data_IF_060562865000
#
_entry.id   IF_060562865000
#
_cell.length_a   1.000
_cell.length_b   1.000
_cell.length_c   1.000
_cell.angle_alpha   90.00
_cell.angle_beta   90.00
_cell.angle_gamma   90.00
#
_symmetry.space_group_name_H-M   'P 1'
#
loop_
_entity.id
_entity.type
_entity.pdbx_description
1 polymer ?
#
# COMPACT_ATOMS: atom_id res chain seq x y z
N UNK A 1 -54.20 39.45 39.05
CA UNK A 1 -52.79 39.07 39.24
C UNK A 1 -52.48 37.61 38.49
N UNK A 2 -51.40 38.40 36.99
CA UNK A 2 -51.05 37.23 36.28
C UNK A 2 -50.01 36.70 36.40
N UNK A 3 -49.77 35.40 37.03
CA UNK A 3 -48.72 34.74 37.13
C UNK A 3 -48.01 34.62 35.78
N UNK A 4 -46.71 35.08 35.83
CA UNK A 4 -45.80 35.35 34.10
C UNK A 4 -45.42 33.50 34.80
N UNK A 5 -44.97 32.67 33.18
CA UNK A 5 -44.58 31.32 33.61
C UNK A 5 -43.12 31.50 33.32
N UNK A 6 -41.86 30.66 34.31
CA UNK A 6 -40.78 31.07 34.50
C UNK A 6 -40.42 29.89 33.28
N UNK A 7 -39.77 30.31 32.37
CA UNK A 7 -39.07 29.56 31.67
C UNK A 7 -37.50 29.06 32.20
N UNK A 8 -37.93 27.57 32.33
CA UNK A 8 -36.45 26.94 32.61
C UNK A 8 -35.42 27.01 31.17
N UNK A 9 -34.44 27.87 31.23
CA UNK A 9 -33.68 27.53 30.41
C UNK A 9 -32.76 26.71 30.73
N UNK A 10 -32.87 25.56 30.09
CA UNK A 10 -32.26 24.42 29.69
C UNK A 10 -31.20 24.55 29.07
N UNK A 11 -29.92 24.61 30.09
CA UNK A 11 -28.33 24.90 29.94
C UNK A 11 -27.83 23.78 28.13
N UNK A 12 -27.90 24.57 27.71
CA UNK A 12 -27.28 23.96 25.76
C UNK A 12 -26.13 23.14 26.17
N UNK A 13 -25.68 23.40 27.47
CA UNK A 13 -23.93 23.47 27.79
C UNK A 13 -23.27 21.67 28.01
N UNK A 14 -24.26 21.05 28.64
CA UNK A 14 -24.17 19.54 28.49
C UNK A 14 -24.35 18.64 27.55
N UNK A 15 -25.58 18.91 26.56
CA UNK A 15 -25.61 18.30 25.58
C UNK A 15 -24.60 18.41 24.30
N UNK A 16 -24.29 19.51 24.22
CA UNK A 16 -23.09 20.10 23.64
C UNK A 16 -21.46 19.37 23.97
N UNK A 17 -21.46 19.08 25.26
CA UNK A 17 -19.89 18.64 25.85
C UNK A 17 -20.18 17.37 25.38
N UNK A 18 -21.26 16.38 25.64
CA UNK A 18 -21.27 15.01 25.40
C UNK A 18 -21.28 14.79 24.04
N UNK A 19 -21.65 15.84 23.37
CA UNK A 19 -21.58 15.51 21.42
C UNK A 19 -20.18 15.56 20.96
N UNK A 20 -19.36 16.68 21.51
CA UNK A 20 -18.14 16.52 21.30
C UNK A 20 -16.54 15.53 21.74
N UNK A 21 -17.59 15.37 23.09
CA UNK A 21 -16.89 13.84 23.36
C UNK A 21 -17.18 12.98 22.74
N UNK A 22 -17.76 12.26 22.41
CA UNK A 22 -18.69 11.32 21.14
C UNK A 22 -17.71 11.64 19.76
N UNK A 23 -17.96 12.54 19.61
CA UNK A 23 -17.79 12.61 18.62
C UNK A 23 -15.76 12.56 18.49
N UNK A 24 -15.16 12.89 19.30
CA UNK A 24 -13.66 12.66 19.40
C UNK A 24 -13.31 11.32 19.57
N UNK A 25 -13.97 10.66 20.59
CA UNK A 25 -13.79 9.24 20.75
C UNK A 25 -13.86 8.32 19.56
N UNK A 26 -14.61 9.18 18.25
CA UNK A 26 -15.33 7.71 17.18
C UNK A 26 -14.21 8.82 16.00
N UNK A 27 -13.47 9.85 16.32
CA UNK A 27 -12.13 10.11 15.68
C UNK A 27 -10.71 9.63 16.19
N UNK A 28 -10.81 9.49 17.25
CA UNK A 28 -9.57 8.62 17.68
C UNK A 28 -9.88 6.92 17.53
N UNK A 29 -10.88 6.88 17.86
CA UNK A 29 -11.37 5.17 17.49
C UNK A 29 -10.89 4.70 15.78
N UNK A 30 -11.50 5.61 15.18
CA UNK A 30 -11.30 5.69 14.13
C UNK A 30 -9.69 5.63 13.30
N UNK A 31 -8.86 6.37 14.11
CA UNK A 31 -7.60 6.68 13.61
C UNK A 31 -6.95 6.07 14.35
N UNK A 32 -7.12 5.33 15.43
CA UNK A 32 -6.34 4.17 15.63
C UNK A 32 -6.72 2.86 14.82
N UNK A 33 -7.71 2.27 14.36
CA UNK A 33 -8.51 1.04 13.68
C UNK A 33 -7.82 1.59 12.38
N UNK A 34 -7.58 2.61 11.96
CA UNK A 34 -6.63 3.09 10.19
C UNK A 34 -5.53 2.55 10.50
N UNK A 35 -5.04 3.03 11.67
CA UNK A 35 -3.40 2.96 11.77
C UNK A 35 -3.31 1.38 11.75
N UNK A 36 -3.57 0.67 12.85
CA UNK A 36 -3.43 -0.52 12.85
C UNK A 36 -4.07 -1.43 12.03
N UNK A 37 -4.66 -1.04 11.09
CA UNK A 37 -5.24 -1.94 9.90
C UNK A 37 -4.17 -1.90 8.63
N UNK A 38 -3.85 -3.22 8.77
CA UNK A 38 -2.88 -3.77 7.26
C UNK A 38 -3.65 -3.32 6.39
N UNK A 39 -2.82 -2.74 4.90
CA UNK A 39 -3.81 -3.16 3.69
C UNK A 39 -4.52 -3.97 3.18
N UNK A 40 -5.52 -4.51 3.56
CA UNK A 40 -6.47 -5.69 3.46
C UNK A 40 -7.10 -5.18 1.77
N UNK A 41 -7.29 -6.62 0.76
CA UNK A 41 -7.40 -6.34 -0.04
C UNK A 41 -7.34 -5.18 -1.10
N UNK A 42 -8.39 -4.53 -1.60
CA UNK A 42 -8.06 -3.25 -1.96
C UNK A 42 -8.04 -1.59 -0.87
N UNK A 43 -8.05 -1.94 0.33
CA UNK A 43 -8.36 -1.12 1.31
C UNK A 43 -7.05 -0.87 1.28
N UNK A 44 -6.87 0.66 1.03
CA UNK A 44 -5.17 0.68 1.94
C UNK A 44 -5.21 0.95 3.48
N UNK A 45 -3.98 0.49 4.00
CA UNK A 45 -3.81 0.56 5.28
C UNK A 45 -2.63 1.93 5.25
N UNK A 46 -2.17 2.25 6.58
CA UNK A 46 -1.07 2.72 6.99
C UNK A 46 0.20 2.95 6.92
N UNK A 47 1.01 2.57 7.89
CA UNK A 47 2.33 1.90 8.77
C UNK A 47 2.29 0.15 8.58
N UNK A 48 3.07 0.12 7.73
CA UNK A 48 3.54 -1.21 7.69
C UNK A 48 4.04 -2.15 9.28
N UNK A 49 3.70 -2.35 9.88
CA UNK A 49 4.27 -3.39 11.22
C UNK A 49 4.54 -4.91 11.43
N UNK A 50 5.15 -4.91 11.66
CA UNK A 50 6.23 -6.28 11.87
C UNK A 50 7.89 -6.22 12.07
N UNK A 51 8.12 -7.77 12.37
CA UNK A 51 9.92 -7.93 12.17
C UNK A 51 10.43 -7.43 11.38
N UNK A 52 11.43 -6.06 11.23
CA UNK A 52 11.77 -5.22 10.23
C UNK A 52 13.08 -5.99 10.07
N UNK A 53 13.47 -6.56 8.86
CA UNK A 53 14.96 -6.67 8.56
C UNK A 53 16.27 -5.90 8.42
N UNK A 54 17.04 -6.36 9.17
CA UNK A 54 18.39 -5.65 9.35
C UNK A 54 19.22 -5.88 8.73
N UNK A 55 19.35 -6.86 7.71
CA UNK A 55 20.65 -7.20 6.55
C UNK A 55 19.89 -6.79 5.67
N UNK A 56 20.96 -6.64 4.47
CA UNK A 56 20.48 -6.32 3.30
C UNK A 56 19.98 -7.47 2.48
N UNK A 57 19.04 -7.26 1.56
CA UNK A 57 18.55 -8.36 0.82
C UNK A 57 19.06 -8.16 -0.31
N UNK A 58 20.05 -9.46 -0.77
CA UNK A 58 20.10 -9.24 -2.41
C UNK A 58 19.46 -10.16 -3.38
N UNK A 59 18.84 -11.03 -3.17
CA UNK A 59 18.05 -12.34 -3.82
C UNK A 59 16.98 -12.19 -2.77
N UNK A 60 15.80 -11.53 -4.08
CA UNK A 60 14.22 -11.87 -3.93
C UNK A 60 13.58 -12.68 -4.37
N UNK A 61 14.08 -13.44 -4.51
CA UNK A 61 13.35 -14.88 -5.00
C UNK A 61 12.20 -15.49 -4.79
N UNK A 62 12.29 -15.39 -3.20
CA UNK A 62 11.50 -15.93 -2.19
C UNK A 62 9.92 -14.68 -2.31
N UNK A 63 9.80 -13.88 -3.08
CA UNK A 63 8.65 -13.24 -3.23
C UNK A 63 7.95 -13.87 -4.42
N UNK A 64 8.26 -14.87 -5.11
CA UNK A 64 7.47 -15.22 -6.19
C UNK A 64 6.78 -16.12 -5.77
N UNK A 65 6.98 -16.62 -3.59
CA UNK A 65 6.28 -18.04 -3.32
C UNK A 65 5.03 -17.38 -2.50
N UNK A 66 4.79 -15.71 -2.67
CA UNK A 66 3.50 -15.49 -2.33
C UNK A 66 2.88 -14.76 -3.27
N UNK A 67 1.23 -15.19 -3.20
CA UNK A 67 0.67 -14.36 -4.04
C UNK A 67 0.50 -12.56 -4.61
N UNK A 68 0.87 -11.91 -3.25
CA UNK A 68 0.59 -10.69 -3.15
C UNK A 68 1.62 -10.30 -1.98
N UNK A 69 2.44 -9.17 -2.29
CA UNK A 69 3.11 -8.26 -0.83
C UNK A 69 2.89 -6.74 -1.05
N UNK A 70 2.71 -6.45 0.26
CA UNK A 70 2.37 -5.11 0.92
C UNK A 70 3.77 -4.17 0.64
N UNK A 71 3.29 -2.74 -0.04
CA UNK A 71 4.07 -1.79 -0.36
C UNK A 71 3.68 -1.02 0.98
N UNK A 72 4.60 0.11 1.34
CA UNK A 72 4.36 1.44 1.91
C UNK A 72 5.38 2.50 1.25
N UNK A 73 4.74 3.47 0.81
CA UNK A 73 5.15 4.68 0.13
C UNK A 73 4.66 6.01 0.96
N UNK A 74 4.97 7.21 0.97
CA UNK A 74 5.28 8.21 1.46
C UNK A 74 4.37 9.20 1.08
N UNK A 75 3.27 9.90 1.34
CA UNK A 75 2.14 10.62 1.07
C UNK A 75 1.55 12.01 1.59
N UNK A 76 1.53 12.82 1.27
CA UNK A 76 1.94 14.15 1.98
C UNK A 76 2.26 13.71 3.74
N UNK A 77 3.41 13.13 3.66
CA UNK A 77 4.45 13.11 5.06
C UNK A 77 3.88 11.91 5.89
N UNK A 78 2.78 11.58 5.10
CA UNK A 78 1.89 10.11 5.76
C UNK A 78 2.22 8.86 4.86
N UNK A 79 2.66 7.72 6.16
CA UNK A 79 2.65 6.02 5.14
C UNK A 79 1.80 6.07 5.05
N UNK A 80 1.45 5.59 3.79
CA UNK A 80 0.51 4.80 2.42
C UNK A 80 0.47 3.38 1.96
N UNK A 81 0.23 2.90 2.96
CA UNK A 81 0.77 0.85 2.27
C UNK A 81 -0.70 0.27 1.34
N UNK A 82 -0.18 -0.72 0.23
CA UNK A 82 -1.35 -1.14 -1.15
C UNK A 82 -1.13 -2.45 -0.84
N UNK A 83 -2.45 -3.49 -1.19
CA UNK A 83 -1.65 -4.85 -1.53
C UNK A 83 -1.23 -4.45 -3.04
N UNK A 84 0.08 -5.15 -3.79
CA UNK A 84 0.54 -5.11 -5.14
C UNK A 84 0.80 -6.68 -5.34
N UNK A 85 0.75 -6.98 -6.54
CA UNK A 85 1.88 -8.30 -7.20
C UNK A 85 2.98 -7.38 -7.26
N UNK A 86 3.89 -8.41 -6.36
CA UNK A 86 5.48 -8.15 -6.50
C UNK A 86 6.05 -9.45 -7.15
N UNK A 87 7.61 -9.23 -7.67
CA UNK A 87 7.60 -10.28 -8.59
C UNK A 87 9.22 -10.22 -8.86
N UNK A 88 10.29 -11.68 -8.67
CA UNK A 88 11.69 -11.23 -8.88
C UNK A 88 11.70 -12.18 -10.09
N UNK A 89 12.95 -11.34 -10.85
CA UNK A 89 13.48 -12.49 -12.05
C UNK A 89 14.55 -13.15 -11.39
N UNK A 90 14.75 -13.93 -12.45
CA UNK A 90 15.85 -15.44 -11.97
C UNK A 90 16.91 -15.07 -11.22
N UNK A 91 17.22 -13.91 -11.78
CA UNK A 91 18.58 -13.28 -10.95
C UNK A 91 18.38 -12.34 -9.40
N UNK A 92 16.98 -12.68 -9.13
CA UNK A 92 17.17 -12.21 -7.85
C UNK A 92 16.83 -10.59 -7.90
N UNK A 93 16.34 -10.12 -8.80
CA UNK A 93 15.90 -8.53 -8.56
C UNK A 93 14.22 -8.43 -8.21
N UNK A 94 14.40 -7.62 -7.21
CA UNK A 94 12.60 -7.41 -7.31
C UNK A 94 11.94 -6.33 -7.83
N UNK A 95 10.66 -6.63 -8.52
CA UNK A 95 9.79 -5.41 -9.60
C UNK A 95 8.49 -5.62 -8.64
N UNK A 96 7.72 -4.65 -9.01
CA UNK A 96 6.52 -3.67 -9.17
C UNK A 96 5.92 -3.80 -10.60
N UNK A 97 4.91 -3.54 -10.77
CA UNK A 97 4.40 -3.32 -11.82
C UNK A 97 2.62 -3.12 -11.65
N UNK A 98 3.04 -1.60 -12.44
CA UNK A 98 0.82 -1.49 -12.54
C UNK A 98 0.69 -0.97 -13.24
N UNK A 99 -0.40 -0.95 -14.01
CA UNK A 99 -1.54 -0.18 -15.28
C UNK A 99 -1.61 1.04 -14.68
N UNK A 100 -1.65 1.80 -15.21
CA UNK A 100 -2.09 3.22 -14.96
C UNK A 100 -1.92 3.85 -13.83
N UNK A 101 -0.45 3.53 -12.85
CA UNK A 101 0.20 4.23 -11.91
C UNK A 101 -0.14 5.55 -12.03
N UNK A 102 -0.21 6.46 -12.82
CA UNK A 102 -0.42 7.82 -12.69
C UNK A 102 -1.71 7.83 -12.53
N UNK A 103 -2.77 7.21 -11.67
CA UNK A 103 -4.17 7.15 -11.89
C UNK A 103 -4.09 7.16 -10.41
N UNK A 104 -3.52 5.74 -9.77
CA UNK A 104 -3.48 5.23 -8.42
C UNK A 104 -2.36 6.47 -7.28
N UNK A 105 -3.43 6.38 -6.52
CA UNK A 105 -2.77 7.36 -5.27
C UNK A 105 -1.76 6.85 -5.00
N UNK A 106 -1.45 5.58 -4.77
CA UNK A 106 0.38 5.12 -4.39
C UNK A 106 0.98 5.61 -5.27
N UNK A 107 0.81 5.58 -6.39
CA UNK A 107 1.56 5.27 -8.14
C UNK A 107 2.18 7.18 -8.17
N UNK A 108 1.19 7.75 -7.70
CA UNK A 108 1.64 8.83 -8.06
C UNK A 108 2.37 9.76 -6.87
N UNK A 109 2.64 9.07 -5.55
CA UNK A 109 3.38 9.17 -4.74
C UNK A 109 4.87 8.89 -4.76
N UNK A 110 4.84 7.71 -4.82
CA UNK A 110 6.00 6.96 -4.93
C UNK A 110 7.09 7.97 -6.09
N UNK A 111 8.31 8.06 -5.32
CA UNK A 111 9.36 8.88 -6.75
C UNK A 111 10.42 7.86 -6.29
N UNK A 112 11.19 8.22 -7.38
CA UNK A 112 12.33 7.85 -8.16
C UNK A 112 13.33 7.89 -6.28
N UNK A 113 14.29 6.63 -6.02
CA UNK A 113 15.26 6.93 -4.80
C UNK A 113 14.43 7.06 -3.85
N UNK A 114 13.11 7.14 -3.44
CA UNK A 114 12.37 7.63 -2.20
C UNK A 114 12.41 5.63 -1.63
N UNK A 115 12.53 6.01 -0.27
CA UNK A 115 12.58 5.05 0.74
C UNK A 115 11.12 4.62 0.90
N UNK A 116 11.09 3.28 1.27
CA UNK A 116 9.73 2.96 1.60
C UNK A 116 9.96 1.75 2.21
N UNK A 117 8.72 0.84 2.33
CA UNK A 117 9.06 -1.15 2.64
C UNK A 117 8.01 -1.25 2.32
N UNK A 118 8.47 -2.86 2.12
CA UNK A 118 7.78 -3.85 1.62
C UNK A 118 7.66 -4.99 2.71
N UNK A 119 6.38 -5.82 2.94
CA UNK A 119 5.52 -6.58 4.09
C UNK A 119 5.81 -7.85 3.41
N UNK A 120 5.91 -8.97 3.81
CA UNK A 120 6.43 -10.27 3.20
C UNK A 120 6.07 -11.14 4.49
N UNK A 121 4.80 -12.05 4.48
CA UNK A 121 5.11 -12.70 5.61
C UNK A 121 4.70 -12.53 7.12
N UNK A 122 4.20 -10.98 7.51
CA UNK A 122 4.67 -10.59 8.71
C UNK A 122 6.18 -9.73 8.63
N UNK A 123 6.88 -9.97 7.81
CA UNK A 123 8.33 -9.23 7.78
C UNK A 123 8.49 -7.73 6.92
N UNK A 124 9.07 -7.10 7.59
CA UNK A 124 9.45 -5.70 6.91
C UNK A 124 10.48 -5.72 6.30
N UNK A 125 10.66 -4.77 4.81
CA UNK A 125 11.77 -4.70 4.14
C UNK A 125 12.15 -3.36 4.12
N UNK A 126 12.80 -2.72 4.68
CA UNK A 126 13.05 -1.41 4.21
C UNK A 126 13.82 -1.49 2.46
N UNK A 127 13.11 -0.23 2.26
CA UNK A 127 13.58 -0.89 0.38
C UNK A 127 13.85 0.70 -0.08
N UNK A 128 14.35 0.83 -1.21
CA UNK A 128 14.13 1.85 -2.25
C UNK A 128 13.99 1.81 -3.22
N UNK A 129 12.90 2.80 -3.65
CA UNK A 129 12.08 2.37 -5.17
C UNK A 129 12.81 3.20 -6.49
N UNK A 130 12.85 2.27 -7.33
CA UNK A 130 13.56 3.01 -8.29
C UNK A 130 13.14 3.01 -9.84
N UNK A 131 12.30 3.62 -10.41
CA UNK A 131 11.69 3.67 -11.77
C UNK A 131 12.23 3.57 -13.02
N UNK A 132 12.41 2.45 -13.32
CA UNK A 132 12.92 1.20 -14.66
C UNK A 132 12.07 1.93 -15.96
N UNK A 133 13.10 2.63 -16.82
CA UNK A 133 12.79 3.29 -17.93
C UNK A 133 13.93 2.54 -19.03
N UNK A 134 14.58 1.42 -18.96
CA UNK A 134 14.93 0.13 -19.60
C UNK A 134 14.35 -0.67 -20.06
N UNK A 135 13.96 -0.47 -21.88
CA UNK A 135 13.33 -1.21 -22.37
C UNK A 135 13.36 -2.97 -22.13
N UNK A 136 14.74 -3.31 -22.05
CA UNK A 136 14.90 -4.78 -21.66
C UNK A 136 15.01 -5.19 -20.23
N UNK A 137 15.03 -4.41 -19.58
CA UNK A 137 14.85 -4.49 -17.89
C UNK A 137 13.22 -4.67 -17.95
N UNK A 138 12.63 -3.92 -18.43
CA UNK A 138 11.29 -3.65 -18.21
C UNK A 138 10.46 -5.11 -18.90
N UNK A 139 11.06 -5.60 -19.99
CA UNK A 139 10.75 -6.69 -20.29
C UNK A 139 10.72 -7.96 -19.33
N UNK A 140 12.03 -7.83 -18.98
CA UNK A 140 12.05 -8.88 -18.08
C UNK A 140 11.36 -8.97 -16.85
N UNK A 141 11.51 -7.84 -15.96
CA UNK A 141 10.39 -7.49 -15.28
C UNK A 141 8.97 -8.13 -15.33
N UNK A 142 8.15 -7.73 -17.43
CA UNK A 142 7.26 -8.33 -17.40
C UNK A 142 7.20 -9.74 -17.44
N UNK A 143 7.96 -10.42 -17.89
CA UNK A 143 8.19 -12.10 -17.83
C UNK A 143 8.45 -12.69 -17.01
N UNK A 144 8.88 -11.99 -15.90
CA UNK A 144 8.83 -12.04 -14.54
C UNK A 144 7.47 -12.42 -14.04
N UNK A 145 6.62 -10.95 -13.93
CA UNK A 145 5.16 -10.99 -13.72
C UNK A 145 4.09 -12.03 -14.75
N UNK A 146 4.59 -11.96 -15.70
CA UNK A 146 3.41 -13.21 -16.53
C UNK A 146 3.86 -14.82 -15.48
N UNK A 147 5.12 -15.24 -15.57
CA UNK A 147 5.27 -16.08 -14.67
C UNK A 147 4.62 -16.00 -13.50
N UNK A 148 4.65 -15.16 -12.90
CA UNK A 148 4.39 -15.58 -11.25
C UNK A 148 2.29 -15.16 -11.80
N UNK A 149 1.84 -14.73 -12.28
CA UNK A 149 0.57 -14.61 -12.85
C UNK A 149 -0.12 -16.35 -13.56
N UNK A 150 0.41 -16.89 -13.75
CA UNK A 150 0.42 -17.93 -14.20
C UNK A 150 0.16 -18.87 -12.95
N UNK A 151 0.68 -19.01 -11.38
CA UNK A 151 0.43 -19.49 -10.35
C UNK A 151 -0.42 -18.88 -9.61
N UNK A 152 -0.75 -17.39 -9.41
CA UNK A 152 -1.01 -16.54 -8.48
C UNK A 152 -2.30 -16.09 -9.10
N UNK A 153 -2.54 -15.98 -10.61
CA UNK A 153 -3.28 -15.05 -10.61
C UNK A 153 -5.25 -15.71 -11.35
N UNK A 154 -5.78 -14.36 -11.41
CA UNK A 154 -7.35 -14.80 -11.35
C UNK A 154 -8.00 -13.43 -10.46
N UNK A 155 -9.23 -13.47 -11.15
CA UNK A 155 -9.81 -12.11 -10.41
C UNK A 155 -9.87 -11.19 -11.28
N UNK A 156 -10.59 -10.44 -11.38
CA UNK A 156 -10.73 -8.50 -12.07
C UNK A 156 -9.47 -8.26 -11.97
N UNK A 157 -8.72 -8.35 -11.08
CA UNK A 157 -7.45 -7.32 -10.66
C UNK A 157 -6.30 -7.52 -11.27
N UNK A 158 -6.21 -8.84 -11.12
CA UNK A 158 -4.89 -9.88 -11.40
C UNK A 158 -5.04 -11.10 -12.92
N UNK A 159 -5.71 -10.39 -13.93
CA UNK A 159 -6.38 -11.71 -14.60
C UNK A 159 -4.77 -12.39 -15.06
N UNK A 160 -5.11 -13.82 -15.24
CA UNK A 160 -3.94 -14.19 -16.09
C UNK A 160 -3.71 -14.07 -17.58
N UNK A 161 -2.69 -14.05 -17.64
CA UNK A 161 -2.28 -13.33 -19.17
C UNK A 161 -1.64 -14.46 -19.44
N UNK A 162 -1.49 -14.03 -20.78
CA UNK A 162 -1.27 -15.65 -21.76
C UNK A 162 0.34 -15.22 -21.51
N UNK A 163 0.89 -16.50 -21.44
CA UNK A 163 2.37 -16.84 -21.30
C UNK A 163 3.39 -16.15 -22.22
N UNK A 164 3.26 -15.69 -23.31
CA UNK A 164 3.57 -15.19 -24.17
C UNK A 164 3.15 -13.40 -24.34
N UNK A 165 2.41 -12.81 -23.30
CA UNK A 165 1.88 -11.72 -23.43
C UNK A 165 2.96 -10.72 -23.71
N UNK A 166 2.95 -10.11 -24.60
CA UNK A 166 3.71 -8.23 -24.74
C UNK A 166 3.56 -7.86 -23.60
N UNK A 167 4.54 -7.04 -22.87
CA UNK A 167 3.81 -5.48 -21.91
C UNK A 167 3.59 -4.56 -22.49
N UNK A 168 2.15 -4.57 -22.08
CA UNK A 168 1.54 -3.15 -22.71
C UNK A 168 2.51 -2.13 -22.19
N UNK A 169 2.43 -0.58 -23.17
CA UNK A 169 3.02 0.31 -23.53
C UNK A 169 3.19 1.28 -21.52
N UNK A 170 1.86 1.61 -21.63
CA UNK A 170 1.02 1.99 -20.05
C UNK A 170 1.72 1.29 -19.03
N UNK A 171 2.07 0.07 -18.87
CA UNK A 171 2.69 -0.14 -17.63
C UNK A 171 4.09 0.40 -17.04
N UNK A 172 3.83 1.10 -15.69
CA UNK A 172 5.36 1.64 -15.31
C UNK A 172 5.73 0.33 -14.38
N UNK A 173 6.77 0.21 -14.19
CA UNK A 173 7.98 -0.22 -13.19
C UNK A 173 8.52 0.28 -12.79
N UNK A 174 8.87 -0.61 -11.38
CA UNK A 174 9.77 0.44 -10.53
C UNK A 174 10.83 -1.00 -9.90
N UNK A 175 11.28 -0.99 -9.76
CA UNK A 175 12.54 -2.15 -8.96
C UNK A 175 13.16 -1.87 -7.70
N UNK A 176 13.14 -2.26 -6.81
CA UNK A 176 13.19 -2.58 -5.46
C UNK A 176 14.83 -3.37 -5.41
N UNK A 177 15.67 -2.14 -4.15
CA UNK A 177 16.84 -2.73 -3.53
C UNK A 177 16.33 -2.28 -1.99
N UNK A 178 17.32 -3.15 -1.42
CA UNK A 178 17.40 -3.30 0.34
C UNK A 178 17.80 -1.68 0.46
N UNK A 179 17.02 -1.42 1.29
CA UNK A 179 17.75 0.02 1.89
C UNK A 179 18.77 -0.14 3.15
N UNK A 180 18.84 -0.95 3.42
CA UNK A 180 20.22 -1.52 4.49
C UNK A 180 21.38 -1.50 3.39
#
# INVERSE_FOLDING_TARGET
MAETPVTRRTTPRRTTLLGLTLLVIVLVGGVAVWTTTCPCNQTPGFMLLGDVQTTPVTDWSFVNDVPLCQIQVTAFGLPHSVNLNCMATPDGQLFLSCSGCERKFWGRHVKDNEQGRLRLNGRVYPVIFHRVTNEAVLDRAWAARVKKLQVYGGGPYNPVPSPDAKRPKEWSTFKLRSAI
#
